data_IF_773059198975
#
_entry.id   IF_773059198975
#
_cell.length_a   1.000
_cell.length_b   1.000
_cell.length_c   1.000
_cell.angle_alpha   90.00
_cell.angle_beta   90.00
_cell.angle_gamma   90.00
#
_symmetry.space_group_name_H-M   'P 1'
#
loop_
_entity.id
_entity.type
_entity.pdbx_description
1 polymer ?
#
# COMPACT_ATOMS: atom_id res chain seq x y z
N UNK A 1 25.40 -4.39 1.40
CA UNK A 1 24.27 -4.87 0.56
C UNK A 1 22.99 -4.73 1.43
N UNK A 2 22.52 -4.09 1.62
CA UNK A 2 21.24 -4.01 3.21
C UNK A 2 20.17 -4.38 2.36
N UNK A 3 20.21 -5.38 1.97
CA UNK A 3 18.51 -6.12 1.56
C UNK A 3 17.56 -5.76 2.36
N UNK A 4 17.20 -5.11 3.44
CA UNK A 4 16.69 -4.92 4.51
C UNK A 4 15.12 -3.50 3.83
N UNK A 5 14.04 -4.57 3.78
CA UNK A 5 12.48 -3.98 3.94
C UNK A 5 12.58 -2.98 4.92
N UNK A 6 13.29 -2.00 5.15
CA UNK A 6 12.98 -0.96 6.45
C UNK A 6 11.32 -0.79 7.19
N UNK A 7 11.54 -1.55 8.32
CA UNK A 7 10.30 -2.16 9.43
C UNK A 7 10.32 -0.76 9.95
N UNK A 8 11.55 -0.30 10.54
CA UNK A 8 11.09 0.84 11.24
C UNK A 8 10.53 1.87 10.60
N UNK A 9 11.13 2.25 8.63
CA UNK A 9 10.08 3.24 7.76
C UNK A 9 8.98 2.79 8.17
N UNK A 10 8.48 1.47 8.14
CA UNK A 10 7.38 1.33 8.15
C UNK A 10 6.41 1.77 9.42
N UNK A 11 6.79 1.34 10.60
CA UNK A 11 6.44 1.68 12.26
C UNK A 11 6.33 3.18 12.16
N UNK A 12 7.37 3.95 11.20
CA UNK A 12 7.17 5.40 11.20
C UNK A 12 6.02 6.01 10.18
N UNK A 13 5.60 5.74 9.36
CA UNK A 13 4.71 5.57 8.64
C UNK A 13 3.50 5.31 9.57
N UNK A 14 3.07 4.34 10.06
CA UNK A 14 2.29 3.77 10.62
C UNK A 14 1.33 4.82 12.28
N UNK A 15 2.76 4.87 12.33
CA UNK A 15 2.55 5.92 13.71
C UNK A 15 2.01 7.43 13.45
N UNK A 16 2.79 7.94 12.30
CA UNK A 16 1.91 9.31 11.62
C UNK A 16 0.81 8.84 11.34
N UNK A 17 0.41 8.25 10.68
CA UNK A 17 -1.29 7.46 10.19
C UNK A 17 -2.12 7.72 11.72
N UNK A 18 -1.79 7.02 12.38
CA UNK A 18 -2.35 6.77 13.85
C UNK A 18 -2.41 8.22 14.23
N UNK A 19 -1.65 9.19 14.47
CA UNK A 19 -1.65 10.16 15.02
C UNK A 19 -2.31 11.31 14.47
N UNK A 20 -2.50 10.97 13.13
CA UNK A 20 -3.32 11.56 11.94
C UNK A 20 -4.86 11.66 12.58
N UNK A 21 -5.19 10.35 12.74
CA UNK A 21 -6.19 9.57 13.05
C UNK A 21 -6.85 10.09 14.42
N UNK A 22 -5.79 10.03 15.49
CA UNK A 22 -6.21 10.64 16.58
C UNK A 22 -6.38 12.29 17.14
N UNK A 23 -5.99 12.89 15.84
CA UNK A 23 -6.16 14.32 15.82
C UNK A 23 -7.17 14.39 14.82
N UNK A 24 -8.08 14.29 14.59
CA UNK A 24 -9.33 14.16 13.70
C UNK A 24 -8.90 14.73 11.91
N UNK A 25 -7.22 14.55 11.62
CA UNK A 25 -6.83 14.37 10.45
C UNK A 25 -7.19 13.74 9.50
N UNK A 26 -8.16 13.35 9.00
CA UNK A 26 -8.54 11.90 8.47
C UNK A 26 -7.69 11.96 7.23
N UNK A 27 -7.96 12.86 5.96
CA UNK A 27 -7.44 12.96 4.87
C UNK A 27 -5.69 12.81 4.53
N UNK A 28 -5.71 13.75 5.65
CA UNK A 28 -3.74 13.75 5.65
C UNK A 28 -3.62 11.97 6.44
N UNK A 29 -4.45 11.67 6.95
CA UNK A 29 -4.11 9.83 7.09
C UNK A 29 -3.82 8.81 6.28
N UNK A 30 -5.23 9.28 5.44
CA UNK A 30 -5.46 8.35 4.11
C UNK A 30 -4.16 9.08 3.25
N UNK A 31 -3.41 10.34 2.97
CA UNK A 31 -2.86 10.40 2.28
C UNK A 31 -1.12 9.90 2.57
N UNK A 32 -1.07 10.20 3.82
CA UNK A 32 0.14 9.10 4.58
C UNK A 32 0.07 7.74 3.89
N UNK A 33 -0.92 7.00 3.86
CA UNK A 33 -1.11 5.47 3.99
C UNK A 33 -1.19 6.05 2.35
N UNK A 34 -1.31 6.44 1.30
CA UNK A 34 -1.24 6.28 0.15
C UNK A 34 0.19 6.68 -0.42
N UNK A 35 1.08 7.46 0.27
CA UNK A 35 2.56 7.63 0.08
C UNK A 35 3.41 6.64 0.90
N UNK A 36 2.89 5.66 1.82
CA UNK A 36 3.86 4.82 2.18
C UNK A 36 3.66 3.53 1.44
N UNK A 37 2.27 2.79 0.82
CA UNK A 37 2.36 2.19 -0.46
C UNK A 37 3.10 2.32 -2.11
N UNK A 38 3.33 4.19 -2.14
CA UNK A 38 4.03 4.01 -3.24
C UNK A 38 5.46 3.91 -3.14
N UNK A 39 5.85 4.47 -1.73
CA UNK A 39 7.26 4.44 -1.39
C UNK A 39 8.17 2.99 -1.72
N UNK A 40 6.77 1.99 -1.17
CA UNK A 40 6.85 0.73 -0.81
C UNK A 40 6.85 -0.80 -2.45
N UNK A 41 6.35 0.14 -3.19
CA UNK A 41 5.81 -0.52 -4.12
C UNK A 41 6.78 -0.49 -5.53
N UNK A 42 7.30 1.24 -4.91
CA UNK A 42 8.57 2.23 -6.08
C UNK A 42 9.86 1.25 -5.92
N UNK A 43 9.86 0.60 -4.16
CA UNK A 43 11.11 0.27 -3.90
C UNK A 43 10.71 -1.47 -4.06
N UNK A 44 10.09 -1.99 -4.26
CA UNK A 44 9.95 -3.45 -4.74
C UNK A 44 10.03 -3.89 -6.08
N UNK A 45 9.42 -2.61 -6.91
CA UNK A 45 9.85 -2.81 -8.09
C UNK A 45 11.44 -2.38 -8.80
N UNK A 46 12.05 -1.28 -7.86
CA UNK A 46 13.27 -1.00 -8.40
C UNK A 46 14.13 -2.54 -7.79
N UNK A 47 13.60 -3.06 -6.72
CA UNK A 47 14.57 -4.30 -6.28
C UNK A 47 14.42 -5.39 -6.95
N UNK A 48 13.20 -5.83 -7.50
CA UNK A 48 13.23 -7.13 -8.58
C UNK A 48 12.63 -6.65 -9.75
N UNK A 49 13.69 -5.50 -10.14
CA UNK A 49 13.44 -5.15 -11.40
C UNK A 49 12.22 -5.46 -12.03
N UNK A 50 10.87 -5.08 -11.68
CA UNK A 50 10.04 -5.97 -12.74
C UNK A 50 9.62 -4.94 -13.42
N UNK A 51 9.37 -5.06 -14.77
CA UNK A 51 9.07 -4.21 -15.51
C UNK A 51 7.62 -3.41 -15.20
N UNK A 52 7.78 -2.24 -15.63
CA UNK A 52 6.87 -1.05 -15.65
C UNK A 52 5.81 -0.86 -17.47
N UNK A 53 5.20 -1.15 -17.18
CA UNK A 53 4.49 -0.29 -18.69
C UNK A 53 4.16 1.17 -18.15
N UNK A 54 4.98 1.55 -19.44
CA UNK A 54 5.52 3.11 -19.15
C UNK A 54 4.66 4.06 -19.10
N UNK A 55 3.18 3.88 -18.91
CA UNK A 55 2.03 4.91 -18.91
C UNK A 55 2.05 5.65 -17.61
N UNK A 56 1.95 5.15 -16.50
CA UNK A 56 2.09 5.79 -14.94
C UNK A 56 2.78 5.23 -14.05
N UNK A 57 4.35 5.47 -14.57
CA UNK A 57 4.92 5.27 -13.30
C UNK A 57 5.06 5.07 -11.85
N UNK A 58 4.42 6.46 -11.05
CA UNK A 58 4.14 7.04 -10.20
C UNK A 58 3.13 6.25 -9.32
N UNK A 59 2.23 6.03 -10.19
CA UNK A 59 0.76 5.57 -9.97
C UNK A 59 0.23 4.54 -8.88
N UNK A 60 0.32 5.05 -7.91
CA UNK A 60 -0.21 2.94 -6.87
C UNK A 60 -1.09 2.06 -7.15
N UNK A 61 -1.96 2.65 -8.18
CA UNK A 61 -3.15 1.34 -8.69
C UNK A 61 -1.92 0.32 -9.74
N UNK A 62 -1.55 1.55 -10.30
CA UNK A 62 -0.70 -0.25 -11.88
C UNK A 62 0.27 -0.39 -11.30
N UNK A 63 1.05 0.28 -10.27
CA UNK A 63 2.47 -0.57 -9.48
C UNK A 63 1.84 -1.85 -8.35
N UNK A 64 0.47 -1.69 -7.79
CA UNK A 64 -0.14 -2.59 -7.13
C UNK A 64 -0.37 -3.98 -8.27
N UNK A 65 -1.62 -3.46 -9.19
CA UNK A 65 -1.09 -4.37 -10.25
C UNK A 65 -0.03 -4.93 -10.99
N UNK A 66 0.64 -4.64 -10.91
CA UNK A 66 2.03 -4.73 -11.97
C UNK A 66 2.81 -6.13 -10.67
N UNK A 67 2.95 -5.58 -9.83
CA UNK A 67 3.32 -6.14 -8.43
C UNK A 67 2.89 -7.73 -8.29
N UNK A 68 1.19 -7.60 -8.47
CA UNK A 68 0.75 -8.77 -7.96
C UNK A 68 0.56 -9.29 -9.44
N UNK A 69 0.66 -8.98 -10.64
CA UNK A 69 1.63 -9.92 -12.03
C UNK A 69 2.80 -10.57 -11.68
N UNK A 70 3.51 -10.02 -11.11
CA UNK A 70 4.64 -10.25 -11.11
C UNK A 70 4.57 -11.74 -9.82
N UNK A 71 4.60 -11.22 -8.61
CA UNK A 71 4.38 -12.20 -7.89
C UNK A 71 3.34 -13.51 -8.06
N UNK A 72 2.57 -13.34 -8.71
CA UNK A 72 1.53 -14.63 -9.20
C UNK A 72 2.40 -15.57 -10.31
N UNK A 73 3.31 -14.82 -11.42
CA UNK A 73 4.11 -15.31 -11.97
C UNK A 73 5.10 -15.86 -11.39
N UNK A 74 6.01 -15.27 -10.69
CA UNK A 74 6.92 -15.85 -9.53
C UNK A 74 6.69 -17.14 -8.54
N UNK A 75 5.88 -16.98 -8.03
CA UNK A 75 4.99 -18.10 -6.94
C UNK A 75 4.40 -19.28 -7.93
N UNK A 76 4.35 -19.22 -9.10
CA UNK A 76 3.60 -20.32 -9.98
C UNK A 76 5.03 -20.98 -10.37
N UNK A 77 5.95 -20.33 -10.81
CA UNK A 77 7.44 -20.77 -11.26
C UNK A 77 7.84 -21.54 -10.47
N UNK A 78 8.15 -20.92 -9.23
CA UNK A 78 9.15 -21.49 -7.94
C UNK A 78 8.40 -22.76 -7.22
N UNK A 79 7.12 -23.13 -7.54
CA UNK A 79 6.24 -24.03 -6.98
C UNK A 79 5.70 -23.03 -5.22
N UNK A 80 5.75 -22.20 -5.16
CA UNK A 80 5.47 -21.78 -4.02
C UNK A 80 3.74 -21.56 -3.24
N UNK A 81 3.84 -22.24 -2.47
CA UNK A 81 2.25 -21.72 -1.93
C UNK A 81 2.03 -20.11 -1.33
N UNK A 82 0.62 -20.59 -2.46
CA UNK A 82 0.44 -18.34 -2.26
C UNK A 82 -1.43 -18.58 -2.49
N UNK A 83 -1.86 -17.66 -1.86
CA UNK A 83 -3.31 -17.42 -1.94
C UNK A 83 -3.29 -16.20 -3.35
N UNK A 84 -4.07 -16.55 -4.45
CA UNK A 84 -4.38 -15.52 -5.44
C UNK A 84 -5.50 -14.32 -4.48
N UNK A 85 -6.51 -14.98 -4.17
CA UNK A 85 -7.22 -13.85 -3.33
C UNK A 85 -6.09 -12.61 -2.64
N UNK A 86 -5.35 -13.51 -1.73
CA UNK A 86 -4.88 -12.65 -1.14
C UNK A 86 -4.11 -11.27 -2.23
N UNK A 87 -3.24 -12.06 -3.23
CA UNK A 87 -2.80 -10.83 -4.42
C UNK A 87 -3.37 -9.86 -4.67
N UNK A 88 -4.92 -10.47 -5.22
CA UNK A 88 -6.04 -9.75 -5.57
C UNK A 88 -6.47 -8.41 -4.33
N UNK A 89 -6.50 -8.60 -3.31
CA UNK A 89 -6.84 -7.94 -1.72
C UNK A 89 -5.69 -6.79 -2.64
N UNK A 90 -4.50 -7.12 -2.49
CA UNK A 90 -3.72 -5.45 -2.89
C UNK A 90 -3.92 -5.07 -3.66
N UNK A 91 -4.29 -5.05 -5.20
CA UNK A 91 -4.85 -4.57 -5.93
C UNK A 91 -6.18 -3.56 -5.59
N UNK A 92 -7.11 -4.17 -4.82
CA UNK A 92 -8.27 -3.89 -4.17
C UNK A 92 -8.02 -2.53 -3.45
N UNK A 93 -7.21 -3.04 -2.41
CA UNK A 93 -6.79 -1.93 -1.25
C UNK A 93 -6.60 -0.86 -2.10
N UNK A 94 -5.48 -0.95 -2.77
CA UNK A 94 -4.59 0.34 -3.40
C UNK A 94 -5.24 0.72 -4.15
N UNK A 95 -6.51 0.66 -4.54
CA UNK A 95 -7.49 1.08 -5.43
C UNK A 95 -8.20 1.92 -4.69
N UNK A 96 -8.56 1.64 -3.85
CA UNK A 96 -10.01 1.86 -2.37
C UNK A 96 -8.93 3.24 -2.16
N UNK A 97 -7.78 3.09 -1.58
CA UNK A 97 -6.96 3.45 -1.03
C UNK A 97 -6.52 5.33 -1.97
N UNK A 98 -6.13 4.89 -2.92
CA UNK A 98 -5.75 5.65 -4.29
C UNK A 98 -7.60 6.70 -4.62
N UNK A 99 -8.66 5.82 -4.75
CA UNK A 99 -9.73 6.76 -4.53
C UNK A 99 -10.20 7.61 -3.67
N UNK A 100 -10.22 7.10 -2.75
CA UNK A 100 -10.23 7.75 -1.57
C UNK A 100 -9.06 9.30 -1.09
N UNK A 101 -7.68 9.14 -1.31
CA UNK A 101 -7.27 10.29 -2.00
C UNK A 101 -7.38 11.36 -2.60
N UNK A 102 -7.60 10.43 -3.52
CA UNK A 102 -8.23 11.95 -4.43
C UNK A 102 -9.30 12.59 -3.92
N UNK A 103 -10.68 11.65 -3.00
CA UNK A 103 -11.83 12.69 -2.64
C UNK A 103 -12.52 12.37 -1.26
N UNK A 104 -11.17 12.72 -0.29
CA UNK A 104 -11.25 13.17 0.88
C UNK A 104 -11.16 14.72 0.73
N UNK A 105 -12.05 15.31 1.32
CA UNK A 105 -11.41 16.76 1.55
C UNK A 105 -11.73 17.40 2.74
N UNK A 106 -10.94 18.21 3.51
CA UNK A 106 -10.86 18.79 4.89
C UNK A 106 -13.39 19.71 4.81
N UNK A 107 -13.55 18.78 4.78
CA UNK A 107 -15.31 19.00 4.99
C UNK A 107 -15.53 18.78 6.10
N UNK A 108 -16.29 19.64 6.69
CA UNK A 108 -17.10 19.36 8.53
C UNK A 108 -17.72 17.87 8.46
N UNK A 109 -18.18 17.62 7.13
CA UNK A 109 -19.87 17.16 7.00
C UNK A 109 -19.78 15.93 7.36
N UNK A 110 -19.06 15.25 7.07
CA UNK A 110 -19.01 13.56 7.01
C UNK A 110 -17.98 12.99 8.07
N UNK A 111 -17.37 13.10 9.19
CA UNK A 111 -16.34 12.79 10.16
C UNK A 111 -16.05 11.45 10.69
N UNK A 112 -17.39 10.88 10.13
CA UNK A 112 -17.45 9.23 10.71
C UNK A 112 -17.01 8.30 9.73
N UNK A 113 -17.15 8.86 8.16
CA UNK A 113 -16.69 8.07 7.29
C UNK A 113 -15.57 8.55 6.93
N UNK A 114 -15.34 9.28 7.08
CA UNK A 114 -13.79 9.72 6.57
C UNK A 114 -12.93 9.01 8.21
N UNK A 115 -13.48 9.06 9.64
CA UNK A 115 -12.66 8.00 10.65
C UNK A 115 -12.40 6.49 9.66
N UNK A 116 -14.10 6.09 9.52
CA UNK A 116 -13.45 4.71 8.94
C UNK A 116 -12.49 4.53 7.94
N UNK A 117 -12.65 5.63 6.81
CA UNK A 117 -11.65 5.31 6.00
C UNK A 117 -10.36 5.44 6.07
N UNK A 118 -10.08 6.56 6.70
CA UNK A 118 -8.73 6.49 7.79
C UNK A 118 -8.28 4.96 8.50
N UNK A 119 -9.14 4.23 9.39
CA UNK A 119 -8.56 3.32 9.65
C UNK A 119 -8.59 2.32 9.03
N UNK A 120 -9.46 2.01 7.88
CA UNK A 120 -9.81 1.11 7.32
C UNK A 120 -7.77 1.40 6.14
N UNK A 121 -7.76 2.62 5.80
CA UNK A 121 -5.86 2.64 5.34
C UNK A 121 -4.85 2.47 6.11
N UNK A 122 -4.70 2.45 6.97
CA UNK A 122 -4.03 2.55 8.24
C UNK A 122 -3.47 0.63 8.33
N UNK A 123 -4.73 0.24 8.65
CA UNK A 123 -5.23 -1.42 8.91
C UNK A 123 -4.63 -1.84 7.54
N UNK A 124 -5.02 -1.96 6.27
CA UNK A 124 -4.61 -2.36 5.42
C UNK A 124 -3.37 -1.99 4.84
N UNK A 125 -2.78 -0.92 4.96
CA UNK A 125 -1.24 -0.75 4.35
C UNK A 125 -0.77 -1.09 5.46
N UNK A 126 -0.41 -0.97 6.33
CA UNK A 126 0.22 -1.97 7.56
C UNK A 126 0.39 -3.72 6.91
N UNK A 127 -0.71 -4.50 6.79
CA UNK A 127 -1.15 -5.42 6.60
C UNK A 127 -0.06 -5.97 4.84
N UNK A 128 -0.46 -5.19 3.85
CA UNK A 128 -0.22 -5.21 2.74
C UNK A 128 1.43 -5.21 2.81
N UNK A 129 2.20 -4.13 2.66
CA UNK A 129 3.44 -4.42 3.02
C UNK A 129 4.25 -5.67 4.16
N UNK A 130 3.74 -5.88 4.75
CA UNK A 130 3.98 -6.85 6.14
C UNK A 130 3.91 -7.99 5.08
N UNK A 131 2.84 -8.23 4.46
CA UNK A 131 2.97 -9.29 3.99
C UNK A 131 3.90 -9.35 2.51
N UNK A 132 3.83 -8.35 1.76
CA UNK A 132 5.08 -8.12 1.04
C UNK A 132 6.89 -8.17 1.43
N UNK A 133 7.00 -7.86 3.16
CA UNK A 133 8.09 -8.12 3.36
C UNK A 133 8.17 -9.39 3.68
N UNK A 134 7.44 -10.45 4.46
CA UNK A 134 7.06 -11.51 4.83
C UNK A 134 7.85 -12.30 3.69
N UNK A 135 7.61 -12.26 2.36
CA UNK A 135 8.06 -13.46 1.18
C UNK A 135 9.79 -12.41 0.61
N UNK A 136 10.05 -11.27 0.92
CA UNK A 136 11.10 -11.48 0.16
C UNK A 136 12.64 -10.56 1.13
N UNK A 137 11.98 -11.28 2.46
CA UNK A 137 12.97 -10.99 3.66
C UNK A 137 13.83 -11.99 3.24
#
# INVERSE_FOLDING_TARGET
MDRHWNTEKLNKYLSRIDGAIMAGKYNLAVKLAHRCLKQYYASFIKLYDVPLEQLQPDNVRYMAITICRYLNSYFRKCGIPYSERRLMFISLVSNVIFIATMNLYDSRDDYLADKAMATYARENVGSIISYMMRYFS
#
